data_IF_314444375010
#
_entry.id   IF_314444375010
#
_cell.length_a   1.000
_cell.length_b   1.000
_cell.length_c   1.000
_cell.angle_alpha   90.00
_cell.angle_beta   90.00
_cell.angle_gamma   90.00
#
_symmetry.space_group_name_H-M   'P 1'
#
loop_
_entity.id
_entity.type
_entity.pdbx_description
1 polymer ?
#
# COMPACT_ATOMS: atom_id res chain seq x y z
N UNK A 1 -2.58 -2.28 -13.41
CA UNK A 1 -3.09 -1.41 -13.21
C UNK A 1 -2.57 0.07 -13.13
N UNK A 2 -2.38 0.98 -13.79
CA UNK A 2 -1.57 2.34 -13.61
C UNK A 2 -2.15 3.43 -12.47
N UNK A 3 -1.96 3.93 -11.69
CA UNK A 3 -2.67 5.12 -11.69
C UNK A 3 -1.60 6.28 -10.96
N UNK A 4 -2.09 7.27 -11.58
CA UNK A 4 -1.38 8.87 -11.46
C UNK A 4 -2.41 9.83 -10.54
N UNK A 5 -1.83 10.72 -10.10
CA UNK A 5 -2.49 11.84 -9.26
C UNK A 5 -1.65 12.44 -8.64
N UNK A 6 -2.11 13.67 -7.97
CA UNK A 6 -1.31 14.69 -7.45
C UNK A 6 -1.64 15.01 -6.59
N UNK A 7 -0.46 15.13 -5.63
CA UNK A 7 -0.46 14.99 -3.66
C UNK A 7 -0.03 16.14 -3.76
N UNK A 8 -0.78 17.57 -3.57
CA UNK A 8 -0.59 18.67 -3.23
C UNK A 8 -0.13 19.13 -4.62
N UNK A 9 0.85 19.69 -4.98
CA UNK A 9 1.21 20.48 -6.18
C UNK A 9 2.42 19.74 -6.85
N UNK A 10 2.43 18.43 -6.62
CA UNK A 10 3.47 17.60 -6.85
C UNK A 10 2.67 16.14 -7.66
N UNK A 11 3.32 15.74 -9.18
CA UNK A 11 2.72 14.63 -9.29
C UNK A 11 2.97 12.99 -8.49
N UNK A 12 2.23 12.41 -8.37
CA UNK A 12 2.08 11.23 -7.63
C UNK A 12 1.91 9.84 -8.70
N UNK A 13 2.80 8.74 -9.01
CA UNK A 13 2.46 7.84 -10.11
C UNK A 13 2.84 6.46 -9.34
N UNK A 14 2.17 5.26 -9.53
CA UNK A 14 2.05 4.73 -9.40
C UNK A 14 1.72 2.87 -9.99
N UNK A 15 2.02 2.09 -10.36
CA UNK A 15 1.41 0.85 -10.81
C UNK A 15 0.79 -0.29 -9.68
N UNK A 16 0.02 -0.91 -10.32
CA UNK A 16 -0.23 -1.96 -9.29
C UNK A 16 -1.08 -3.13 -9.89
N UNK A 17 -0.80 -3.96 -9.02
CA UNK A 17 -1.38 -6.13 -9.62
C UNK A 17 -2.06 -6.33 -8.37
N UNK A 18 -3.64 -6.77 -8.84
CA UNK A 18 -3.86 -7.39 -7.42
C UNK A 18 -3.46 -9.05 -7.72
N UNK A 19 -2.65 -9.45 -6.72
CA UNK A 19 -2.06 -11.02 -6.92
C UNK A 19 -3.43 -12.11 -6.32
N UNK A 20 -3.85 -11.56 -4.76
CA UNK A 20 -5.14 -12.47 -4.63
C UNK A 20 -6.30 -11.56 -4.13
N UNK A 21 -7.28 -12.51 -3.75
CA UNK A 21 -8.68 -11.81 -2.99
C UNK A 21 -9.08 -13.17 -2.17
N UNK A 22 -9.60 -12.41 -1.43
CA UNK A 22 -10.21 -13.12 -0.18
C UNK A 22 -11.47 -12.45 0.36
N UNK A 23 -12.74 -13.21 0.14
CA UNK A 23 -13.76 -12.73 0.93
C UNK A 23 -14.19 -12.82 2.14
N UNK A 24 -13.80 -11.63 3.30
CA UNK A 24 -14.40 -11.84 4.30
C UNK A 24 -15.93 -12.42 5.05
N UNK A 25 -15.59 -13.10 6.08
CA UNK A 25 -17.18 -13.38 6.48
C UNK A 25 -18.18 -12.33 6.97
N UNK A 26 -17.39 -11.20 6.50
CA UNK A 26 -18.66 -10.49 6.58
C UNK A 26 -19.27 -9.38 5.23
N UNK A 27 -19.03 -10.18 4.33
CA UNK A 27 -19.27 -9.43 2.81
C UNK A 27 -18.43 -8.46 2.14
N UNK A 28 -17.13 -8.66 3.24
CA UNK A 28 -16.41 -7.35 2.21
C UNK A 28 -14.96 -8.29 1.87
N UNK A 29 -14.26 -7.96 0.98
CA UNK A 29 -12.99 -8.55 0.23
C UNK A 29 -11.87 -7.77 -0.21
N UNK A 30 -11.34 -8.63 1.24
CA UNK A 30 -9.29 -7.81 0.79
C UNK A 30 -8.57 -8.40 -0.23
N UNK A 31 -7.80 -7.61 -0.58
CA UNK A 31 -6.91 -7.35 -1.63
C UNK A 31 -5.34 -7.68 -1.52
N UNK A 32 -4.61 -8.82 -2.33
CA UNK A 32 -3.23 -8.32 -1.72
C UNK A 32 -2.71 -8.23 -3.14
N UNK A 33 -2.30 -7.41 -2.90
CA UNK A 33 -1.24 -6.02 -4.42
C UNK A 33 -0.21 -6.06 -4.53
N UNK A 34 0.26 -6.26 -5.04
CA UNK A 34 1.76 -5.56 -5.43
C UNK A 34 1.78 -4.22 -6.47
N UNK A 35 2.86 -3.42 -5.57
CA UNK A 35 2.84 -1.77 -6.12
C UNK A 35 4.04 -2.04 -6.47
N UNK A 36 4.00 -0.93 -7.62
CA UNK A 36 5.65 -0.60 -8.52
C UNK A 36 5.43 1.32 -8.43
N UNK A 37 6.49 1.83 -7.27
CA UNK A 37 6.27 3.49 -7.14
C UNK A 37 7.25 3.83 -8.28
N UNK A 38 6.69 4.59 -8.46
CA UNK A 38 7.13 5.79 -9.81
C UNK A 38 7.60 7.19 -9.13
N UNK A 39 6.70 7.44 -8.46
CA UNK A 39 7.03 8.16 -7.59
C UNK A 39 6.69 8.07 -6.02
N UNK A 40 8.04 8.72 -4.72
CA UNK A 40 7.83 8.56 -3.67
C UNK A 40 7.59 9.70 -2.67
N UNK A 41 6.28 10.13 -2.70
CA UNK A 41 5.39 10.82 -2.01
C UNK A 41 5.45 10.50 -0.68
N UNK A 42 5.18 11.70 0.63
CA UNK A 42 4.80 11.73 1.40
C UNK A 42 3.09 10.57 1.63
N UNK A 43 3.63 9.25 2.25
CA UNK A 43 1.97 8.32 3.01
C UNK A 43 1.16 8.25 1.31
N UNK A 44 2.27 8.31 0.03
CA UNK A 44 1.69 8.12 -1.31
C UNK A 44 0.67 6.81 -1.76
N UNK A 45 1.32 5.78 -1.32
CA UNK A 45 0.33 4.46 -1.48
C UNK A 45 -1.01 4.39 -0.74
N UNK A 46 -0.99 5.10 0.49
CA UNK A 46 -2.19 5.27 1.48
C UNK A 46 -2.80 6.04 1.22
N UNK A 47 -2.13 7.10 0.71
CA UNK A 47 -3.51 8.15 0.13
C UNK A 47 -3.93 8.15 -1.20
N UNK A 48 -3.31 7.79 -1.92
CA UNK A 48 -3.99 7.79 -3.19
C UNK A 48 -4.61 5.35 -3.14
N UNK A 49 -4.92 4.96 -2.41
CA UNK A 49 -5.73 4.06 -2.41
C UNK A 49 -7.03 4.55 -0.90
N UNK A 50 -6.88 5.22 -0.32
CA UNK A 50 -7.72 5.82 0.50
C UNK A 50 -8.85 6.61 -0.64
N UNK A 51 -7.67 7.24 -1.62
CA UNK A 51 -8.63 8.64 -2.15
C UNK A 51 -9.77 7.38 -3.32
N UNK A 52 -8.99 6.26 -3.40
CA UNK A 52 -9.63 5.79 -4.50
C UNK A 52 -10.66 4.72 -3.94
N UNK A 53 -10.94 4.83 -2.52
CA UNK A 53 -11.97 4.00 -1.76
C UNK A 53 -11.52 2.53 -1.75
N UNK A 54 -10.61 2.30 -1.70
CA UNK A 54 -9.81 0.97 -1.49
C UNK A 54 -8.88 1.63 -0.37
N UNK A 55 -8.94 1.85 0.91
CA UNK A 55 -7.86 1.60 2.07
C UNK A 55 -7.27 0.86 2.70
N UNK A 56 -5.91 0.86 3.12
CA UNK A 56 -4.92 -0.25 3.26
C UNK A 56 -5.75 -0.60 4.67
N UNK A 57 -5.47 -2.27 4.92
CA UNK A 57 -6.10 -2.87 5.93
C UNK A 57 -4.98 -2.37 7.05
N UNK A 58 -5.93 -1.52 8.29
CA UNK A 58 -5.41 -1.19 9.34
C UNK A 58 -4.81 0.41 9.27
N UNK A 59 -4.66 0.98 8.36
CA UNK A 59 -4.97 2.45 8.04
C UNK A 59 -6.20 3.76 8.27
N UNK A 60 -5.39 3.85 9.70
CA UNK A 60 -6.86 4.82 10.82
C UNK A 60 -6.44 6.24 10.20
N UNK A 61 -4.95 6.39 10.15
CA UNK A 61 -5.23 7.91 9.35
C UNK A 61 -5.72 8.22 7.65
N UNK A 62 -5.55 7.43 6.96
CA UNK A 62 -6.41 7.83 5.54
C UNK A 62 -7.76 6.81 5.37
N UNK A 63 -7.66 5.44 6.27
CA UNK A 63 -8.48 4.69 6.07
C UNK A 63 -10.13 5.11 6.29
N UNK A 64 -11.04 4.11 6.53
CA UNK A 64 -12.23 4.42 7.24
C UNK A 64 -12.61 5.16 7.84
N UNK A 65 -13.34 5.90 8.39
CA UNK A 65 -13.93 6.71 9.61
C UNK A 65 -13.56 5.89 10.79
N UNK A 66 -13.44 6.29 11.85
CA UNK A 66 -12.93 5.52 13.05
C UNK A 66 -14.78 5.02 13.89
N UNK A 67 -16.09 5.28 13.05
CA UNK A 67 -17.07 4.91 13.43
C UNK A 67 -17.20 3.44 12.98
N UNK A 68 -16.38 3.23 11.62
CA UNK A 68 -16.67 1.93 10.93
C UNK A 68 -16.01 1.15 11.98
N UNK A 69 -15.50 1.33 12.61
CA UNK A 69 -13.98 0.35 13.90
C UNK A 69 -14.63 -0.20 14.97
N UNK A 70 -15.95 1.15 15.24
CA UNK A 70 -16.35 0.82 16.45
C UNK A 70 -17.34 -0.44 16.87
N UNK A 71 -16.88 -1.04 18.28
CA UNK A 71 -17.17 -2.09 18.53
C UNK A 71 -16.11 -3.36 17.78
N UNK A 72 -14.78 -3.10 17.22
CA UNK A 72 -13.97 -3.59 17.43
C UNK A 72 -12.76 -3.80 18.22
N UNK A 73 -12.81 -4.87 19.19
CA UNK A 73 -11.83 -4.95 20.25
C UNK A 73 -10.39 -4.70 20.38
N UNK A 74 -9.50 -4.83 18.70
CA UNK A 74 -8.30 -4.88 18.15
C UNK A 74 -8.30 -3.55 17.08
N UNK A 75 -7.35 -2.83 16.64
CA UNK A 75 -6.97 -2.82 15.48
C UNK A 75 -6.11 -3.56 14.99
N UNK A 76 -6.01 -3.56 13.74
CA UNK A 76 -4.77 -4.67 13.06
C UNK A 76 -4.16 -3.66 12.46
N UNK A 77 -2.59 -3.88 12.63
CA UNK A 77 -1.75 -3.29 12.03
C UNK A 77 -1.70 -3.14 10.24
N UNK A 78 -0.62 -1.92 9.98
CA UNK A 78 -1.27 -1.18 8.86
C UNK A 78 -0.62 -2.71 7.98
N UNK A 79 -1.18 -2.87 7.02
CA UNK A 79 -0.70 -3.91 5.93
C UNK A 79 -0.28 -3.46 4.78
N UNK A 80 1.11 -2.81 5.43
CA UNK A 80 2.24 -1.94 4.04
C UNK A 80 3.17 -2.80 4.61
N UNK A 81 3.74 -3.15 3.35
CA UNK A 81 5.46 -3.40 3.71
C UNK A 81 6.33 -3.36 1.97
N UNK A 82 7.43 -2.50 2.14
CA UNK A 82 8.55 -2.94 1.65
C UNK A 82 9.13 -4.20 0.82
N UNK A 83 8.53 -4.62 0.10
CA UNK A 83 9.09 -6.15 -0.18
C UNK A 83 10.26 -6.59 -1.33
N UNK A 84 10.54 -5.49 -1.95
CA UNK A 84 11.53 -5.45 -2.76
C UNK A 84 12.20 -3.89 -3.10
N UNK A 85 13.26 -3.53 -3.05
CA UNK A 85 14.54 -2.38 -3.29
C UNK A 85 15.27 -2.78 -3.86
N UNK A 86 15.78 -1.60 -5.20
CA UNK A 86 16.88 -2.13 -6.32
C UNK A 86 17.13 -0.46 -6.29
N UNK A 87 18.99 -0.40 -6.14
CA UNK A 87 19.05 0.85 -6.77
C UNK A 87 20.75 0.44 -7.20
N UNK A 88 21.28 1.78 -7.81
CA UNK A 88 22.85 1.45 -8.05
C UNK A 88 23.71 2.07 -7.12
N UNK A 89 24.42 1.06 -6.30
CA UNK A 89 25.62 1.73 -5.14
C UNK A 89 26.34 3.15 -5.56
N UNK A 90 26.11 4.00 -4.75
CA UNK A 90 26.75 5.27 -5.35
C UNK A 90 28.64 5.24 -5.11
N UNK A 91 29.29 4.37 -4.62
CA UNK A 91 30.16 4.65 -5.27
C UNK A 91 31.16 3.28 -6.55
N UNK A 92 30.08 2.25 -6.56
CA UNK A 92 30.87 1.43 -7.69
C UNK A 92 30.00 1.28 -8.75
N UNK A 93 28.66 1.96 -8.89
CA UNK A 93 27.81 1.72 -9.78
C UNK A 93 27.18 0.80 -9.97
N UNK A 94 27.30 -0.38 -9.59
CA UNK A 94 26.80 -2.27 -9.16
C UNK A 94 25.24 -1.68 -8.86
N UNK A 95 24.58 -2.68 -9.55
CA UNK A 95 22.92 -3.01 -9.47
C UNK A 95 23.14 -3.36 -7.70
N UNK A 96 22.64 -2.94 -6.90
CA UNK A 96 21.87 -3.10 -5.61
C UNK A 96 20.84 -3.62 -5.34
N UNK A 97 20.00 -5.29 -5.45
CA UNK A 97 19.07 -5.29 -5.02
C UNK A 97 18.59 -6.52 -3.89
N UNK A 98 17.21 -5.87 -3.28
CA UNK A 98 17.28 -6.75 -2.05
C UNK A 98 15.81 -6.83 -1.93
N UNK A 99 15.44 -8.06 -1.45
CA UNK A 99 13.72 -8.54 -1.77
C UNK A 99 13.56 -9.37 0.06
N UNK A 100 12.32 -9.24 0.52
CA UNK A 100 12.01 -9.75 1.20
C UNK A 100 10.50 -10.22 1.22
N UNK A 101 9.65 -10.95 2.23
CA UNK A 101 8.20 -11.37 2.25
C UNK A 101 7.77 -10.29 3.07
N UNK A 102 6.23 -10.28 2.36
CA UNK A 102 5.33 -9.41 3.62
C UNK A 102 5.27 -10.29 4.89
N UNK A 103 4.97 -9.93 5.95
CA UNK A 103 4.74 -10.78 7.29
C UNK A 103 3.25 -10.45 7.72
N UNK A 104 2.62 -10.14 6.37
CA UNK A 104 0.86 -10.31 6.63
C UNK A 104 0.33 -11.19 5.60
N UNK A 105 -1.00 -11.65 5.59
CA UNK A 105 -1.52 -12.49 4.61
C UNK A 105 -3.31 -12.15 4.63
N UNK A 106 -4.09 -12.87 3.19
CA UNK A 106 -5.20 -12.49 3.85
C UNK A 106 -6.19 -13.01 4.85
#
# INVERSE_FOLDING_TARGET
>A
TRRSSDLGAKRAELEYQILEEKEQGDGAVRSLVEIHLHTGRHHQIRVQFAAHGTPLVGDTKYGAPAAASVGRARREPLALCAVRLSFLHPVTGERMEFSTEPQFTL
#
